data_IF_783808445086
#
_entry.id   IF_783808445086
#
_cell.length_a   1.000
_cell.length_b   1.000
_cell.length_c   1.000
_cell.angle_alpha   90.00
_cell.angle_beta   90.00
_cell.angle_gamma   90.00
#
_symmetry.space_group_name_H-M   'P 1'
#
loop_
_entity.id
_entity.type
_entity.pdbx_description
1 polymer ?
#
# COMPACT_ATOMS: atom_id res chain seq x y z
N UNK A 1 -13.03 31.85 -17.67
CA UNK A 1 -14.49 30.47 -18.60
C UNK A 1 -14.78 31.24 -20.18
N UNK A 2 -14.18 30.44 -21.60
CA UNK A 2 -14.14 30.97 -22.58
C UNK A 2 -16.07 31.18 -22.50
N UNK A 3 -16.96 32.12 -22.45
CA UNK A 3 -18.58 31.92 -22.98
C UNK A 3 -18.47 31.41 -24.19
N UNK A 4 -19.10 30.26 -24.15
CA UNK A 4 -19.55 29.43 -25.37
C UNK A 4 -20.12 29.97 -26.07
N UNK A 5 -19.93 30.51 -27.15
CA UNK A 5 -20.93 31.23 -28.03
C UNK A 5 -21.84 30.12 -28.56
N UNK A 6 -22.94 30.31 -28.70
CA UNK A 6 -23.92 29.39 -29.01
C UNK A 6 -24.15 29.31 -31.12
N UNK A 7 -23.59 29.08 -31.10
CA UNK A 7 -23.61 28.37 -32.73
C UNK A 7 -25.68 28.55 -33.14
N UNK A 8 -25.59 29.30 -34.16
CA UNK A 8 -27.31 29.31 -34.88
C UNK A 8 -27.81 29.16 -35.68
N UNK A 9 -28.27 27.84 -36.75
CA UNK A 9 -28.65 27.85 -37.96
C UNK A 9 -30.00 28.52 -38.24
N UNK A 10 -29.88 29.32 -39.28
CA UNK A 10 -30.62 30.44 -39.87
C UNK A 10 -31.15 30.20 -41.23
N UNK A 11 -32.10 29.31 -41.26
CA UNK A 11 -32.44 29.36 -42.39
C UNK A 11 -33.76 30.13 -42.81
N UNK A 12 -33.42 30.58 -43.96
CA UNK A 12 -34.54 31.27 -44.90
C UNK A 12 -33.69 31.95 -45.95
N UNK A 13 -34.66 31.77 -46.77
CA UNK A 13 -34.59 32.09 -48.69
C UNK A 13 -34.22 33.46 -48.66
N UNK A 14 -35.02 34.59 -47.90
CA UNK A 14 -34.55 35.76 -48.42
C UNK A 14 -33.25 36.44 -47.25
N UNK A 15 -31.95 36.54 -48.32
CA UNK A 15 -31.17 37.39 -47.95
C UNK A 15 -31.33 38.24 -46.88
N UNK A 16 -32.52 39.58 -46.95
CA UNK A 16 -32.37 40.51 -46.34
C UNK A 16 -33.01 39.94 -44.76
N UNK A 17 -33.43 39.20 -44.65
CA UNK A 17 -34.21 38.23 -43.28
C UNK A 17 -33.07 37.52 -42.83
N UNK A 18 -31.87 36.64 -43.48
CA UNK A 18 -30.80 36.28 -42.92
C UNK A 18 -29.96 37.01 -42.24
N UNK A 19 -29.93 38.31 -42.99
CA UNK A 19 -28.97 39.58 -42.26
C UNK A 19 -29.97 40.14 -41.14
N UNK A 20 -30.75 40.62 -41.08
CA UNK A 20 -31.77 40.78 -39.72
C UNK A 20 -31.33 40.16 -38.59
N UNK A 21 -32.11 38.92 -38.92
CA UNK A 21 -31.87 37.67 -37.90
C UNK A 21 -30.05 37.57 -37.40
N UNK A 22 -29.57 37.89 -38.14
CA UNK A 22 -27.56 37.60 -38.20
C UNK A 22 -27.20 38.99 -37.15
N UNK A 23 -28.04 40.22 -37.35
CA UNK A 23 -27.79 40.98 -36.44
C UNK A 23 -28.23 41.46 -35.21
N UNK A 24 -29.28 40.31 -34.87
CA UNK A 24 -30.11 40.17 -34.01
C UNK A 24 -29.59 38.94 -32.96
N UNK A 25 -28.65 38.44 -33.20
CA UNK A 25 -27.95 37.08 -33.02
C UNK A 25 -26.63 37.78 -32.79
N UNK A 26 -26.38 38.38 -33.42
CA UNK A 26 -24.68 39.43 -32.94
C UNK A 26 -24.73 40.11 -32.07
N UNK A 27 -26.25 41.11 -31.53
CA UNK A 27 -26.50 41.62 -29.82
C UNK A 27 -26.69 40.77 -29.07
N UNK A 28 -26.72 39.07 -29.10
CA UNK A 28 -27.23 38.41 -28.64
C UNK A 28 -25.72 37.23 -27.89
N UNK A 29 -24.77 37.68 -28.69
CA UNK A 29 -23.41 36.99 -28.31
C UNK A 29 -23.46 35.61 -29.00
N UNK A 30 -23.68 35.33 -30.27
CA UNK A 30 -24.08 33.80 -30.92
C UNK A 30 -23.64 34.04 -32.45
N UNK A 31 -23.31 32.76 -33.03
CA UNK A 31 -22.70 32.98 -34.22
C UNK A 31 -23.29 32.40 -34.97
N UNK A 32 -24.15 33.13 -36.25
CA UNK A 32 -25.12 32.36 -36.77
C UNK A 32 -24.45 31.49 -38.02
N UNK A 33 -25.08 30.26 -38.68
CA UNK A 33 -24.58 29.92 -39.88
C UNK A 33 -26.18 29.81 -40.77
N UNK A 34 -25.78 30.12 -41.81
CA UNK A 34 -26.86 30.64 -42.81
C UNK A 34 -27.26 29.30 -43.87
N UNK A 35 -28.37 28.90 -44.05
CA UNK A 35 -28.98 28.22 -45.28
C UNK A 35 -29.96 28.97 -45.82
N UNK A 36 -29.58 28.66 -46.89
CA UNK A 36 -30.93 29.83 -48.06
C UNK A 36 -32.38 28.69 -48.57
N UNK A 37 -32.52 27.61 -47.82
CA UNK A 37 -33.39 26.23 -47.98
C UNK A 37 -33.58 25.68 -46.64
N UNK A 38 -34.61 24.49 -46.86
CA UNK A 38 -34.00 23.50 -46.30
C UNK A 38 -33.17 22.40 -46.08
N UNK A 39 -32.91 22.08 -47.86
CA UNK A 39 -31.59 21.16 -48.19
C UNK A 39 -30.09 21.73 -47.50
N UNK A 40 -30.33 22.45 -47.71
CA UNK A 40 -28.96 23.05 -47.16
C UNK A 40 -28.56 23.61 -45.67
N UNK A 41 -30.24 23.76 -45.04
CA UNK A 41 -30.45 23.40 -43.85
C UNK A 41 -30.02 22.15 -42.63
N UNK A 42 -30.63 20.97 -43.37
CA UNK A 42 -30.17 19.64 -43.14
C UNK A 42 -28.94 19.57 -42.81
N UNK A 43 -28.31 19.72 -44.22
CA UNK A 43 -26.59 19.58 -44.76
C UNK A 43 -25.90 20.18 -43.58
N UNK A 44 -25.79 21.07 -43.28
CA UNK A 44 -25.64 22.23 -42.27
C UNK A 44 -25.75 21.36 -41.13
N UNK A 45 -26.85 21.41 -40.41
CA UNK A 45 -27.20 20.53 -39.52
C UNK A 45 -26.59 19.31 -38.98
N UNK A 46 -26.17 18.79 -40.22
CA UNK A 46 -25.59 17.53 -39.82
C UNK A 46 -23.79 17.85 -39.67
N UNK A 47 -23.37 18.90 -40.60
CA UNK A 47 -21.92 19.40 -40.83
C UNK A 47 -21.26 19.82 -39.11
N UNK A 48 -22.41 20.80 -39.10
CA UNK A 48 -22.29 21.95 -38.01
C UNK A 48 -22.49 21.39 -36.71
N UNK A 49 -23.40 20.91 -36.01
CA UNK A 49 -23.89 20.61 -35.18
C UNK A 49 -23.96 21.66 -34.51
N UNK A 50 -25.01 22.68 -34.94
CA UNK A 50 -25.76 23.83 -34.12
C UNK A 50 -26.75 23.65 -32.92
N UNK A 51 -26.28 24.53 -32.16
CA UNK A 51 -26.81 24.64 -30.94
C UNK A 51 -28.46 25.17 -30.80
N UNK A 52 -28.65 25.92 -32.01
CA UNK A 52 -30.54 26.42 -31.93
C UNK A 52 -30.64 26.43 -33.67
N UNK A 53 -31.84 26.19 -34.11
CA UNK A 53 -32.19 26.42 -35.55
C UNK A 53 -33.46 26.73 -35.50
N UNK A 54 -33.11 28.29 -36.16
CA UNK A 54 -34.45 29.03 -36.74
C UNK A 54 -34.68 29.08 -37.76
N UNK A 55 -35.53 28.08 -38.43
CA UNK A 55 -36.14 27.82 -40.01
C UNK A 55 -37.25 28.69 -40.13
N UNK A 56 -37.30 29.25 -41.60
CA UNK A 56 -38.50 29.44 -42.21
C UNK A 56 -39.11 28.38 -42.62
N UNK A 57 -40.23 28.56 -42.81
CA UNK A 57 -41.21 27.81 -43.56
C UNK A 57 -41.63 27.51 -45.26
N UNK A 58 -41.22 28.67 -45.42
CA UNK A 58 -41.71 28.93 -46.87
C UNK A 58 -40.37 29.20 -47.44
N UNK A 59 -39.75 27.83 -47.95
CA UNK A 59 -38.45 28.03 -48.59
C UNK A 59 -38.33 27.10 -50.14
N UNK A 60 -37.72 27.76 -50.94
CA UNK A 60 -37.56 26.35 -52.20
C UNK A 60 -37.21 25.31 -52.04
N UNK A 61 -37.09 24.46 -52.83
CA UNK A 61 -36.25 23.01 -52.90
C UNK A 61 -36.75 22.29 -51.52
N UNK A 62 -36.84 22.43 -50.54
CA UNK A 62 -37.34 21.43 -49.55
C UNK A 62 -37.84 22.77 -48.82
N UNK A 63 -38.98 22.85 -47.91
CA UNK A 63 -39.73 23.63 -47.46
C UNK A 63 -39.46 23.10 -45.74
N UNK A 64 -39.29 24.22 -44.87
CA UNK A 64 -39.26 24.23 -43.38
C UNK A 64 -39.74 22.74 -42.87
N UNK A 65 -40.74 22.42 -43.16
CA UNK A 65 -41.55 21.43 -42.59
C UNK A 65 -40.80 19.93 -42.99
N UNK A 66 -40.38 19.93 -43.82
CA UNK A 66 -40.11 18.85 -44.32
C UNK A 66 -38.24 18.49 -43.96
N UNK A 67 -37.72 19.83 -43.86
CA UNK A 67 -36.36 20.18 -43.05
C UNK A 67 -36.40 19.63 -41.46
N UNK A 68 -37.13 20.21 -40.74
CA UNK A 68 -37.40 20.16 -39.53
C UNK A 68 -37.45 18.65 -39.33
N UNK A 69 -38.69 17.61 -39.95
CA UNK A 69 -38.56 16.27 -39.90
C UNK A 69 -37.44 15.38 -39.75
N UNK A 70 -36.29 15.96 -40.92
CA UNK A 70 -35.28 15.20 -40.98
C UNK A 70 -34.32 16.22 -40.10
N UNK A 71 -34.28 16.73 -39.46
CA UNK A 71 -33.25 17.84 -38.58
C UNK A 71 -33.89 16.82 -37.23
N UNK A 72 -35.31 16.22 -37.08
CA UNK A 72 -36.00 15.75 -35.96
C UNK A 72 -35.09 13.65 -35.68
N UNK A 73 -35.54 13.64 -36.79
CA UNK A 73 -34.82 11.87 -37.23
C UNK A 73 -33.14 11.70 -36.93
N UNK A 74 -32.67 12.50 -37.35
CA UNK A 74 -31.55 12.95 -36.88
C UNK A 74 -30.38 12.94 -35.65
N UNK A 75 -31.54 13.69 -34.81
CA UNK A 75 -31.40 14.41 -33.60
C UNK A 75 -32.02 13.43 -32.17
N UNK A 76 -32.47 12.19 -33.02
CA UNK A 76 -33.18 11.48 -31.98
C UNK A 76 -31.93 11.21 -30.43
N UNK A 77 -30.97 11.62 -30.25
CA UNK A 77 -30.39 11.39 -29.08
C UNK A 77 -30.09 12.95 -28.53
N UNK A 78 -30.11 13.55 -29.26
CA UNK A 78 -29.93 15.17 -28.61
C UNK A 78 -31.29 16.67 -29.33
N UNK A 79 -31.19 16.63 -27.89
CA UNK A 79 -32.62 17.77 -28.67
C UNK A 79 -31.80 18.51 -28.68
N UNK A 80 -32.02 19.73 -29.85
CA UNK A 80 -31.73 21.18 -30.31
C UNK A 80 -33.15 21.71 -30.54
N UNK A 81 -33.35 22.57 -30.36
CA UNK A 81 -34.52 23.72 -30.13
C UNK A 81 -34.64 23.99 -31.48
N UNK A 82 -35.68 23.97 -32.41
CA UNK A 82 -36.55 24.56 -33.34
C UNK A 82 -37.30 25.82 -33.40
N UNK A 83 -36.79 26.77 -33.80
CA UNK A 83 -37.93 27.55 -33.93
C UNK A 83 -38.23 28.29 -34.96
N UNK A 84 -39.27 28.12 -35.42
CA UNK A 84 -39.93 28.46 -36.60
C UNK A 84 -40.19 29.98 -36.88
N UNK A 85 -39.54 30.70 -37.76
CA UNK A 85 -40.08 31.82 -38.61
C UNK A 85 -40.85 31.86 -39.63
N UNK A 86 -41.97 32.28 -39.20
CA UNK A 86 -43.36 32.56 -40.52
C UNK A 86 -43.41 33.89 -40.13
N UNK A 87 -44.26 34.12 -41.73
CA UNK A 87 -45.03 35.21 -42.29
C UNK A 87 -46.72 34.76 -42.06
N UNK A 88 -46.72 33.44 -42.08
CA UNK A 88 -48.11 32.92 -41.55
C UNK A 88 -48.78 33.06 -40.48
N UNK A 89 -49.99 33.45 -40.48
CA UNK A 89 -50.99 34.22 -39.13
C UNK A 89 -52.21 32.84 -38.97
N UNK A 90 -51.87 32.17 -39.62
CA UNK A 90 -53.12 30.92 -39.74
C UNK A 90 -52.63 29.97 -38.31
N UNK A 91 -53.99 29.85 -37.75
CA UNK A 91 -53.49 29.21 -36.27
C UNK A 91 -52.93 27.79 -36.67
N UNK A 92 -53.13 27.37 -37.69
CA UNK A 92 -53.47 25.83 -38.02
C UNK A 92 -51.64 25.70 -38.56
N UNK A 93 -50.96 26.62 -39.62
CA UNK A 93 -50.05 26.45 -39.73
C UNK A 93 -49.10 26.51 -38.48
N UNK A 94 -49.13 27.35 -37.76
CA UNK A 94 -48.61 27.45 -36.39
C UNK A 94 -48.63 25.92 -35.46
N UNK A 95 -49.73 25.23 -35.31
CA UNK A 95 -50.06 24.35 -34.62
C UNK A 95 -49.30 23.18 -35.45
N UNK A 96 -49.37 22.58 -37.09
CA UNK A 96 -48.86 22.11 -37.91
C UNK A 96 -47.05 22.30 -37.32
N UNK A 97 -46.69 23.24 -37.72
CA UNK A 97 -45.17 23.23 -37.25
C UNK A 97 -44.40 22.67 -35.65
N UNK A 98 -45.42 22.74 -34.71
CA UNK A 98 -45.54 22.49 -33.29
C UNK A 98 -45.40 21.09 -33.30
N UNK A 99 -46.81 20.49 -34.19
CA UNK A 99 -46.90 18.70 -34.12
C UNK A 99 -45.64 18.30 -34.84
N UNK A 100 -45.10 19.01 -35.80
CA UNK A 100 -43.93 17.79 -36.23
C UNK A 100 -42.85 18.46 -35.79
N UNK A 101 -42.29 18.86 -34.75
CA UNK A 101 -41.08 18.79 -33.67
C UNK A 101 -40.41 20.05 -33.41
N UNK A 102 -41.24 21.49 -33.76
CA UNK A 102 -40.76 22.42 -33.93
C UNK A 102 -40.94 23.28 -32.29
N UNK A 103 -40.23 23.67 -31.47
CA UNK A 103 -40.17 24.07 -30.47
C UNK A 103 -40.52 25.42 -29.66
N UNK A 104 -40.62 26.54 -30.99
CA UNK A 104 -41.42 27.54 -30.70
C UNK A 104 -41.54 28.01 -31.69
N UNK A 105 -41.98 29.38 -32.20
CA UNK A 105 -42.11 30.47 -33.26
C UNK A 105 -42.18 31.59 -33.07
N UNK A 106 -41.96 32.52 -34.04
CA UNK A 106 -41.93 33.70 -34.24
C UNK A 106 -42.47 34.40 -35.14
N UNK A 107 -43.65 34.98 -35.57
CA UNK A 107 -43.98 35.65 -36.13
C UNK A 107 -43.24 37.12 -37.11
N UNK A 108 -43.13 36.81 -38.60
CA UNK A 108 -42.63 37.86 -39.46
C UNK A 108 -43.52 39.23 -39.62
N UNK A 109 -43.09 40.39 -39.01
CA UNK A 109 -41.87 40.85 -39.09
C UNK A 109 -41.09 40.79 -37.95
N UNK A 110 -40.41 40.50 -37.66
CA UNK A 110 -39.29 40.05 -36.47
C UNK A 110 -38.78 41.54 -35.80
N UNK A 111 -39.28 41.35 -34.49
CA UNK A 111 -39.00 42.60 -34.13
C UNK A 111 -38.17 41.93 -32.66
N UNK A 112 -37.03 42.73 -32.53
CA UNK A 112 -35.80 42.71 -31.39
C UNK A 112 -36.14 42.40 -30.30
N UNK A 113 -37.29 43.19 -29.63
CA UNK A 113 -37.66 42.78 -28.21
C UNK A 113 -38.24 41.53 -28.23
N UNK A 114 -39.05 41.27 -28.96
CA UNK A 114 -39.74 39.61 -29.09
C UNK A 114 -38.70 38.62 -29.30
N UNK A 115 -37.77 38.85 -30.25
CA UNK A 115 -36.54 37.62 -30.25
C UNK A 115 -35.73 37.55 -29.28
N UNK A 116 -35.00 38.57 -28.47
CA UNK A 116 -34.50 38.62 -27.66
C UNK A 116 -35.46 38.01 -26.44
N UNK A 117 -36.51 38.04 -26.15
CA UNK A 117 -37.02 37.36 -24.74
C UNK A 117 -37.13 36.24 -24.55
N UNK A 118 -37.36 35.76 -25.95
CA UNK A 118 -37.73 34.16 -26.41
C UNK A 118 -36.33 33.74 -26.39
N UNK A 119 -35.34 34.09 -27.13
CA UNK A 119 -33.96 33.21 -27.24
C UNK A 119 -33.53 33.75 -25.78
N UNK A 120 -33.70 34.60 -24.62
CA UNK A 120 -33.06 34.60 -23.50
C UNK A 120 -33.45 33.50 -22.50
N UNK A 121 -34.99 32.83 -22.80
CA UNK A 121 -35.42 31.78 -22.60
C UNK A 121 -35.15 30.68 -22.76
N UNK A 122 -34.89 30.56 -24.08
CA UNK A 122 -34.18 29.31 -24.74
C UNK A 122 -33.08 29.20 -24.17
N UNK A 123 -32.09 29.80 -24.21
CA UNK A 123 -30.87 30.00 -24.02
C UNK A 123 -30.74 29.40 -22.27
N UNK A 124 -31.75 30.18 -21.41
CA UNK A 124 -31.75 29.10 -19.82
C UNK A 124 -32.03 27.99 -19.76
N UNK A 125 -32.91 27.29 -20.89
CA UNK A 125 -33.20 26.01 -20.95
C UNK A 125 -32.62 25.13 -21.36
N UNK A 126 -31.24 25.63 -22.54
CA UNK A 126 -29.84 24.90 -23.24
C UNK A 126 -28.75 25.05 -22.05
N UNK A 127 -28.87 25.94 -20.78
CA UNK A 127 -27.89 25.82 -19.92
C UNK A 127 -28.21 25.17 -18.48
N UNK A 128 -29.96 25.03 -18.33
CA UNK A 128 -30.18 23.91 -17.57
C UNK A 128 -30.03 22.58 -17.68
N UNK A 129 -30.58 22.28 -19.20
CA UNK A 129 -29.76 20.76 -19.53
C UNK A 129 -28.48 20.39 -19.57
N UNK A 130 -27.66 21.47 -20.00
CA UNK A 130 -26.04 21.17 -20.10
C UNK A 130 -25.45 20.86 -18.59
N UNK A 131 -25.95 21.67 -17.32
CA UNK A 131 -25.83 21.96 -15.79
C UNK A 131 -26.21 20.11 -15.19
N UNK A 132 -26.97 19.67 -15.78
CA UNK A 132 -28.18 18.82 -15.83
C UNK A 132 -26.56 17.34 -16.05
N UNK A 133 -26.63 17.45 -17.70
CA UNK A 133 -25.98 16.71 -18.12
C UNK A 133 -24.58 16.34 -17.54
N UNK A 134 -23.68 17.58 -17.15
CA UNK A 134 -22.52 17.82 -16.44
C UNK A 134 -22.66 17.08 -15.06
N UNK A 135 -23.63 17.55 -14.52
CA UNK A 135 -23.52 17.25 -13.13
C UNK A 135 -23.78 15.37 -12.99
N UNK A 136 -24.60 14.99 -13.93
CA UNK A 136 -24.80 13.64 -13.41
C UNK A 136 -23.65 12.67 -14.43
N UNK A 137 -22.71 13.42 -15.66
CA UNK A 137 -21.25 13.16 -15.68
C UNK A 137 -20.78 13.08 -14.66
N UNK A 138 -20.49 13.97 -13.96
CA UNK A 138 -19.86 14.00 -12.70
C UNK A 138 -19.73 13.21 -12.04
N UNK A 139 -21.12 12.84 -11.46
CA UNK A 139 -21.45 11.69 -10.49
C UNK A 139 -21.17 10.37 -10.65
N UNK A 140 -21.37 9.64 -12.51
CA UNK A 140 -21.04 9.00 -12.69
C UNK A 140 -19.49 8.68 -12.71
N UNK A 141 -18.33 10.01 -12.99
CA UNK A 141 -17.28 9.62 -13.13
C UNK A 141 -16.66 9.53 -11.62
N UNK A 142 -17.16 10.37 -10.78
CA UNK A 142 -16.91 10.04 -9.27
C UNK A 142 -17.12 8.24 -8.94
N UNK A 143 -18.30 8.03 -9.30
CA UNK A 143 -18.68 6.44 -8.58
C UNK A 143 -17.55 5.51 -9.67
N UNK A 144 -16.75 6.08 -10.89
CA UNK A 144 -16.21 4.92 -11.78
C UNK A 144 -14.93 4.98 -11.24
N UNK A 145 -14.22 6.15 -10.42
CA UNK A 145 -13.05 6.74 -10.18
C UNK A 145 -12.61 5.59 -8.72
N UNK A 146 -13.73 5.37 -7.78
CA UNK A 146 -13.62 4.61 -6.84
C UNK A 146 -12.95 3.08 -7.02
N UNK A 147 -11.77 2.74 -5.89
CA UNK A 147 -11.25 1.25 -6.38
C UNK A 147 -12.84 -0.10 -6.28
N UNK A 148 -13.53 0.25 -4.95
CA UNK A 148 -14.39 -0.28 -4.26
C UNK A 148 -15.82 -0.46 -5.38
N UNK A 149 -16.51 -1.77 -5.61
CA UNK A 149 -17.46 -1.58 -6.17
C UNK A 149 -18.71 -1.34 -5.63
N UNK A 150 -19.05 -0.25 -6.72
CA UNK A 150 -20.78 0.15 -5.84
C UNK A 150 -21.77 -0.59 -7.06
N UNK A 151 -22.79 -0.92 -6.00
CA UNK A 151 -23.99 -1.38 -6.80
C UNK A 151 -25.07 -0.77 -6.12
N UNK A 152 -26.29 -0.34 -6.50
CA UNK A 152 -27.38 0.10 -6.09
C UNK A 152 -28.55 -0.98 -7.03
N UNK A 153 -29.65 -0.95 -6.10
CA UNK A 153 -30.30 -2.00 -5.98
C UNK A 153 -31.90 -1.33 -5.23
N UNK A 154 -33.02 -1.67 -6.07
CA UNK A 154 -34.45 -1.65 -5.42
C UNK A 154 -34.63 -2.64 -4.07
N UNK A 155 -35.93 -1.81 -3.97
CA UNK A 155 -36.53 -3.19 -2.92
C UNK A 155 -36.97 -4.46 -2.83
N UNK A 156 -36.81 -4.76 -4.29
CA UNK A 156 -37.13 -6.39 -4.48
C UNK A 156 -35.38 -7.25 -4.80
N UNK A 157 -34.84 -6.26 -4.75
CA UNK A 157 -33.08 -6.52 -4.59
C UNK A 157 -32.49 -6.21 -6.30
N UNK A 158 -33.59 -5.87 -7.30
CA UNK A 158 -33.10 -5.78 -8.29
C UNK A 158 -31.91 -4.73 -8.48
N UNK A 159 -31.23 -5.10 -9.20
CA UNK A 159 -29.65 -3.93 -9.57
C UNK A 159 -30.17 -2.79 -10.40
N UNK A 160 -29.93 -1.83 -10.08
CA UNK A 160 -30.37 -0.60 -10.57
C UNK A 160 -29.06 0.07 -11.69
N UNK A 161 -27.90 -0.11 -10.92
CA UNK A 161 -26.54 0.60 -11.21
C UNK A 161 -25.94 0.14 -10.95
N UNK A 162 -24.21 -0.35 -11.67
CA UNK A 162 -22.99 -0.68 -11.10
C UNK A 162 -22.08 0.46 -11.71
N UNK A 163 -21.18 0.41 -10.71
CA UNK A 163 -19.91 0.89 -11.32
C UNK A 163 -19.13 0.01 -12.11
N UNK A 164 -17.42 0.84 -12.61
CA UNK A 164 -16.97 -0.26 -13.31
C UNK A 164 -15.83 -1.03 -12.41
N UNK A 165 -15.96 -0.84 -11.08
CA UNK A 165 -15.22 -1.54 -9.86
C UNK A 165 -15.93 -2.59 -9.70
N UNK A 166 -17.59 -2.82 -9.78
CA UNK A 166 -17.79 -3.46 -9.42
C UNK A 166 -18.03 -4.79 -10.67
N UNK A 167 -18.14 -4.42 -12.04
CA UNK A 167 -18.32 -4.84 -12.90
C UNK A 167 -16.58 -6.08 -12.77
N UNK A 168 -15.33 -5.01 -12.56
CA UNK A 168 -14.61 -5.95 -12.58
C UNK A 168 -14.22 -7.19 -11.25
N UNK A 169 -14.97 -6.33 -10.02
CA UNK A 169 -14.81 -7.22 -9.06
C UNK A 169 -15.64 -8.43 -9.43
N UNK A 170 -16.83 -8.92 -9.88
CA UNK A 170 -17.78 -9.92 -9.93
C UNK A 170 -17.49 -10.46 -11.64
N UNK A 171 -16.77 -9.78 -12.41
CA UNK A 171 -16.24 -10.34 -13.79
C UNK A 171 -18.26 -10.08 -14.83
N UNK A 172 -18.57 -9.62 -14.39
CA UNK A 172 -19.96 -9.65 -15.18
C UNK A 172 -19.41 -7.68 -15.59
N UNK A 173 -20.43 -8.20 -17.36
CA UNK A 173 -20.73 -6.32 -17.79
C UNK A 173 -21.63 -5.49 -16.97
N UNK A 174 -21.67 -4.61 -17.01
CA UNK A 174 -23.17 -3.76 -16.25
C UNK A 174 -24.39 -4.25 -17.09
N UNK A 175 -24.32 -4.48 -18.43
CA UNK A 175 -25.70 -5.05 -18.99
C UNK A 175 -26.19 -6.56 -18.87
N UNK A 176 -24.85 -7.31 -18.13
CA UNK A 176 -25.91 -8.32 -17.61
C UNK A 176 -25.77 -8.24 -15.93
N UNK A 177 -25.99 -7.45 -15.23
CA UNK A 177 -25.89 -6.87 -13.96
C UNK A 177 -27.51 -6.20 -13.49
N UNK A 178 -27.32 -5.24 -15.01
CA UNK A 178 -28.81 -4.11 -14.33
C UNK A 178 -29.74 -4.82 -14.87
N UNK A 179 -30.77 -5.00 -14.40
CA UNK A 179 -32.01 -5.89 -14.19
C UNK A 179 -32.16 -6.85 -13.76
N UNK A 180 -30.88 -7.29 -13.09
CA UNK A 180 -31.15 -8.89 -12.61
C UNK A 180 -31.03 -8.73 -11.04
N UNK A 181 -31.24 -9.88 -10.22
CA UNK A 181 -31.56 -9.81 -8.81
C UNK A 181 -30.12 -10.25 -8.16
N UNK A 182 -29.57 -9.52 -7.12
CA UNK A 182 -28.10 -9.43 -6.18
C UNK A 182 -28.27 -10.87 -5.96
N UNK A 183 -28.96 -11.79 -5.68
CA UNK A 183 -28.39 -12.92 -4.93
C UNK A 183 -27.69 -13.34 -6.55
N UNK A 184 -27.20 -13.11 -7.82
CA UNK A 184 -26.42 -13.56 -9.06
C UNK A 184 -25.26 -13.81 -8.04
N UNK A 185 -24.84 -12.81 -7.06
CA UNK A 185 -23.65 -12.61 -6.61
C UNK A 185 -23.30 -12.88 -5.11
N UNK A 186 -24.14 -14.27 -4.86
CA UNK A 186 -23.47 -14.41 -3.68
C UNK A 186 -23.59 -15.83 -4.06
N UNK A 187 -22.85 -16.82 -3.33
CA UNK A 187 -22.89 -17.92 -3.08
C UNK A 187 -24.24 -19.22 -2.17
N UNK A 188 -24.28 -19.96 -2.62
CA UNK A 188 -25.22 -21.07 -1.53
C UNK A 188 -25.05 -20.73 0.01
N UNK A 189 -25.81 -21.04 0.92
CA UNK A 189 -26.86 -20.92 0.67
C UNK A 189 -27.95 -18.99 0.93
N UNK A 190 -26.59 -18.30 0.85
CA UNK A 190 -27.21 -16.51 0.61
C UNK A 190 -27.85 -16.13 -0.02
N UNK A 191 -27.54 -16.93 -1.56
CA UNK A 191 -28.59 -17.09 -2.78
C UNK A 191 -30.21 -17.23 -2.18
N UNK A 192 -30.48 -18.12 -2.08
CA UNK A 192 -31.81 -18.87 -2.17
C UNK A 192 -32.57 -17.56 -0.86
N UNK A 193 -31.70 -17.60 0.16
CA UNK A 193 -32.14 -16.77 1.46
C UNK A 193 -32.19 -15.31 1.11
N UNK A 194 -31.60 -14.29 0.34
CA UNK A 194 -31.34 -13.40 -0.01
C UNK A 194 -32.76 -12.44 0.14
N UNK A 195 -33.91 -12.96 -0.83
CA UNK A 195 -34.77 -11.99 -1.19
C UNK A 195 -35.35 -11.86 0.37
N UNK A 196 -35.26 -13.45 1.17
CA UNK A 196 -36.08 -13.39 2.60
C UNK A 196 -35.70 -12.53 3.51
N UNK A 197 -34.08 -12.38 3.42
CA UNK A 197 -33.49 -10.91 4.21
C UNK A 197 -33.61 -9.98 4.09
N UNK A 198 -34.31 -9.37 2.63
CA UNK A 198 -34.44 -8.22 2.56
C UNK A 198 -35.86 -7.38 2.69
N UNK A 199 -36.74 -8.35 2.83
CA UNK A 199 -38.29 -8.19 2.96
C UNK A 199 -38.55 -8.41 4.68
N UNK A 200 -37.19 -9.28 5.28
CA UNK A 200 -37.43 -8.89 6.88
C UNK A 200 -36.60 -7.44 7.21
N UNK A 201 -35.81 -7.01 6.57
CA UNK A 201 -35.54 -6.09 7.24
C UNK A 201 -36.66 -4.77 6.56
N UNK A 202 -37.30 -5.21 5.53
CA UNK A 202 -38.53 -3.67 5.25
C UNK A 202 -39.85 -3.88 6.30
N UNK A 203 -39.66 -4.82 6.54
CA UNK A 203 -41.03 -5.24 7.66
C UNK A 203 -41.23 -5.24 8.85
N UNK A 204 -39.55 -5.43 9.81
CA UNK A 204 -38.79 -5.27 11.10
C UNK A 204 -37.98 -4.04 11.53
N UNK A 205 -37.25 -3.38 9.86
CA UNK A 205 -36.10 -2.28 10.52
C UNK A 205 -35.19 -3.04 10.82
N UNK A 206 -35.00 -4.23 11.05
CA UNK A 206 -33.79 -5.02 11.75
C UNK A 206 -32.57 -5.28 10.77
N UNK A 207 -32.08 -4.00 11.05
CA UNK A 207 -30.36 -3.77 10.40
C UNK A 207 -29.29 -4.84 11.05
N UNK A 208 -29.23 -5.74 10.08
CA UNK A 208 -28.00 -6.91 9.79
C UNK A 208 -26.96 -6.59 9.25
N UNK A 209 -27.38 -5.90 8.02
CA UNK A 209 -26.05 -5.58 7.10
C UNK A 209 -26.18 -4.17 7.25
N UNK A 210 -27.09 -3.21 6.89
CA UNK A 210 -27.35 -2.11 6.82
C UNK A 210 -26.96 -1.23 7.45
N UNK A 211 -25.81 -0.27 7.35
CA UNK A 211 -25.07 1.28 8.31
C UNK A 211 -24.29 -0.08 8.90
N UNK A 212 -24.04 -1.20 8.18
CA UNK A 212 -22.50 -1.95 8.74
C UNK A 212 -21.79 -2.37 7.61
N UNK A 213 -20.53 -2.47 8.08
CA UNK A 213 -19.14 -3.37 7.47
C UNK A 213 -19.53 -4.43 7.64
N UNK A 214 -19.62 -5.44 7.16
CA UNK A 214 -19.27 -6.79 7.31
C UNK A 214 -18.56 -7.37 5.99
N UNK A 215 -17.68 -8.58 6.27
CA UNK A 215 -17.06 -9.54 5.81
C UNK A 215 -18.19 -10.74 5.52
N UNK A 216 -18.16 -11.00 4.54
CA UNK A 216 -18.82 -11.57 3.46
C UNK A 216 -18.29 -12.81 2.87
N UNK A 217 -19.20 -13.69 1.47
CA UNK A 217 -18.23 -14.37 0.53
C UNK A 217 -19.20 -13.81 -0.48
N UNK A 218 -18.59 -13.18 -1.75
CA UNK A 218 -18.99 -13.33 -2.71
C UNK A 218 -18.72 -14.49 -3.92
N UNK A 219 -19.49 -14.26 -4.92
CA UNK A 219 -19.60 -15.58 -6.28
C UNK A 219 -19.05 -14.69 -7.54
N UNK A 220 -18.06 -14.45 -8.08
CA UNK A 220 -17.76 -14.39 -9.78
C UNK A 220 -18.66 -14.93 -10.49
N UNK A 221 -18.42 -14.21 -11.60
CA UNK A 221 -19.22 -14.99 -13.23
C UNK A 221 -18.17 -16.44 -13.34
N UNK A 222 -17.02 -16.71 -12.87
CA UNK A 222 -16.59 -18.43 -13.27
C UNK A 222 -16.59 -19.02 -12.24
N UNK A 223 -17.40 -18.66 -11.48
CA UNK A 223 -17.96 -19.33 -10.46
C UNK A 223 -16.84 -19.70 -8.95
N UNK A 224 -15.75 -18.61 -9.18
CA UNK A 224 -14.98 -18.54 -8.02
C UNK A 224 -15.50 -17.69 -6.73
N UNK A 225 -15.38 -18.81 -5.66
CA UNK A 225 -15.82 -17.99 -3.94
C UNK A 225 -14.97 -17.10 -3.53
N UNK A 226 -15.09 -15.96 -3.50
CA UNK A 226 -14.25 -15.11 -2.40
C UNK A 226 -14.35 -14.09 -1.78
N UNK A 227 -13.83 -13.52 -0.58
CA UNK A 227 -13.95 -12.97 0.71
C UNK A 227 -13.93 -11.17 0.13
N UNK A 228 -15.04 -10.72 0.76
CA UNK A 228 -15.41 -9.79 0.07
C UNK A 228 -16.01 -8.99 1.68
N UNK A 229 -15.60 -7.50 1.91
CA UNK A 229 -16.61 -6.25 2.66
C UNK A 229 -17.21 -5.39 1.67
N UNK A 230 -18.97 -6.10 2.75
CA UNK A 230 -19.79 -5.28 2.43
C UNK A 230 -20.17 -4.29 2.97
N UNK A 231 -21.04 -3.02 2.51
CA UNK A 231 -21.27 -2.14 3.25
C UNK A 231 -22.69 -1.69 2.61
N UNK A 232 -23.92 -1.68 3.75
CA UNK A 232 -25.48 -1.53 2.54
C UNK A 232 -25.29 -0.33 3.09
N UNK A 233 -26.22 1.18 2.54
CA UNK A 233 -26.80 1.75 2.82
C UNK A 233 -28.57 1.54 2.47
N UNK A 234 -29.39 2.69 2.46
CA UNK A 234 -30.68 2.26 2.55
C UNK A 234 -31.09 4.09 2.41
N UNK A 235 -31.42 4.41 1.47
CA UNK A 235 -31.60 5.66 0.73
C UNK A 235 -32.99 5.73 0.82
N UNK A 236 -33.63 6.52 1.23
CA UNK A 236 -35.38 6.77 1.27
C UNK A 236 -35.66 7.51 0.07
N UNK A 237 -35.89 7.48 -1.15
CA UNK A 237 -36.47 8.50 -2.35
C UNK A 237 -38.21 8.58 -2.07
N UNK A 238 -38.98 9.33 -2.48
CA UNK A 238 -40.16 10.23 -2.76
C UNK A 238 -41.35 8.93 -2.79
N UNK A 239 -40.87 8.38 -3.91
CA UNK A 239 -41.55 6.73 -4.31
C UNK A 239 -41.32 5.93 -3.71
N UNK A 240 -39.92 5.54 -3.61
CA UNK A 240 -38.83 4.39 -3.57
C UNK A 240 -37.77 4.06 -2.64
N UNK A 241 -37.60 3.12 -2.13
CA UNK A 241 -35.90 3.08 -1.35
C UNK A 241 -34.82 2.20 -2.05
N UNK A 242 -34.36 3.01 -1.99
CA UNK A 242 -32.71 2.37 -3.01
C UNK A 242 -31.78 1.87 -2.17
N UNK A 243 -31.35 0.97 -2.24
CA UNK A 243 -30.22 0.48 -1.54
C UNK A 243 -28.84 0.76 -2.23
N UNK A 244 -27.61 0.68 -2.12
CA UNK A 244 -26.14 1.04 -2.06
C UNK A 244 -25.39 -0.25 -1.37
N UNK A 245 -24.93 -0.83 -1.84
CA UNK A 245 -23.89 -1.95 -1.65
C UNK A 245 -22.77 -1.52 -2.15
N UNK A 246 -21.49 -1.32 -1.10
CA UNK A 246 -19.70 -0.82 -1.73
C UNK A 246 -19.75 -2.11 -1.36
N UNK A 247 -18.93 -2.42 -2.00
CA UNK A 247 -18.16 -4.39 -2.03
C UNK A 247 -16.77 -3.87 -2.36
N UNK A 248 -15.90 -4.07 -1.46
CA UNK A 248 -14.24 -4.43 -1.59
C UNK A 248 -13.80 -5.80 -1.60
N UNK A 249 -13.01 -6.09 -2.50
CA UNK A 249 -12.26 -7.61 -2.55
C UNK A 249 -11.10 -7.81 -2.04
N UNK A 250 -11.15 -8.58 -0.78
CA UNK A 250 -10.39 -8.56 0.30
C UNK A 250 -9.03 -9.26 0.05
N UNK A 251 -9.62 -10.50 -1.09
CA UNK A 251 -8.92 -11.51 -1.42
C UNK A 251 -7.45 -11.03 -0.99
N UNK A 252 -6.42 -10.32 -1.64
CA UNK A 252 -5.11 -9.91 -1.50
C UNK A 252 -4.90 -9.79 -0.32
N UNK A 253 -5.61 -8.71 0.22
CA UNK A 253 -5.49 -8.72 1.63
C UNK A 253 -5.38 -9.65 2.85
N UNK A 254 -6.10 -10.32 3.23
CA UNK A 254 -6.21 -11.59 3.17
C UNK A 254 -5.13 -12.78 3.12
N UNK A 255 -4.54 -13.28 1.65
CA UNK A 255 -3.38 -13.68 1.53
C UNK A 255 -2.15 -12.62 1.98
N UNK A 256 -1.38 -11.89 1.63
CA UNK A 256 -0.60 -11.23 2.65
C UNK A 256 -0.85 -11.00 3.75
N UNK A 257 -1.77 -10.51 4.50
CA UNK A 257 -2.05 -11.38 5.84
C UNK A 257 -1.52 -12.48 6.28
N UNK A 258 -2.31 -13.46 5.79
CA UNK A 258 -1.51 -14.89 5.83
C UNK A 258 -0.06 -15.24 5.96
N UNK A 259 0.17 -15.07 4.86
CA UNK A 259 1.84 -14.69 4.40
C UNK A 259 2.41 -14.21 5.57
N UNK A 260 2.23 -13.25 6.22
CA UNK A 260 3.03 -12.14 7.10
C UNK A 260 2.79 -13.02 8.33
N UNK A 261 1.79 -13.54 8.88
CA UNK A 261 1.34 -14.33 9.75
C UNK A 261 2.29 -16.19 9.47
N UNK A 262 2.38 -16.75 8.98
CA UNK A 262 3.70 -17.53 8.26
C UNK A 262 4.69 -17.46 8.86
N UNK A 263 5.49 -16.40 8.17
CA UNK A 263 6.33 -15.64 8.08
C UNK A 263 6.52 -15.50 9.07
N UNK A 264 5.73 -14.82 10.41
CA UNK A 264 6.31 -14.38 11.85
C UNK A 264 6.40 -15.40 12.15
N UNK A 265 5.48 -16.59 12.19
CA UNK A 265 5.69 -17.96 12.85
C UNK A 265 7.21 -18.68 12.53
N UNK A 266 7.54 -18.82 11.44
CA UNK A 266 8.58 -19.11 11.23
C UNK A 266 9.89 -18.60 11.84
N UNK A 267 9.81 -17.32 11.56
CA UNK A 267 10.89 -16.45 12.26
C UNK A 267 11.19 -16.57 13.83
N UNK A 268 10.05 -16.65 14.63
CA UNK A 268 9.92 -17.18 16.02
C UNK A 268 10.02 -18.71 16.20
N UNK A 269 9.86 -19.74 15.42
CA UNK A 269 10.17 -20.65 15.46
C UNK A 269 11.98 -20.53 15.13
N UNK A 270 12.90 -20.27 14.20
CA UNK A 270 14.18 -19.98 14.19
C UNK A 270 14.79 -19.34 15.53
N UNK A 271 13.92 -18.55 16.24
CA UNK A 271 14.89 -17.81 16.75
C UNK A 271 14.67 -18.48 18.86
N UNK A 272 14.06 -19.35 18.98
CA UNK A 272 13.79 -20.38 19.53
C UNK A 272 14.66 -21.41 19.22
N UNK A 273 14.89 -21.56 18.25
CA UNK A 273 15.87 -23.06 18.28
C UNK A 273 17.01 -22.46 18.76
N UNK A 274 17.57 -20.79 17.73
CA UNK A 274 18.93 -20.48 17.89
C UNK A 274 19.19 -19.82 19.25
N UNK A 275 18.02 -19.71 19.99
CA UNK A 275 18.31 -19.17 21.74
C UNK A 275 18.64 -21.10 22.57
N UNK A 276 17.77 -21.67 22.09
CA UNK A 276 18.30 -23.09 22.73
C UNK A 276 19.44 -23.80 22.63
N UNK A 277 20.26 -23.36 21.20
CA UNK A 277 21.69 -23.87 20.92
C UNK A 277 22.59 -23.02 21.91
N UNK A 278 21.96 -21.86 21.75
CA UNK A 278 22.92 -20.82 22.35
C UNK A 278 23.35 -21.21 23.87
N UNK A 279 22.35 -21.73 24.66
CA UNK A 279 22.18 -21.89 26.05
C UNK A 279 22.99 -23.69 26.30
N UNK A 280 22.74 -24.73 25.55
CA UNK A 280 23.28 -25.77 25.19
C UNK A 280 24.92 -25.16 25.15
N UNK A 281 25.36 -24.89 24.56
CA UNK A 281 26.86 -24.27 23.82
C UNK A 281 27.28 -23.43 25.67
N UNK A 282 26.42 -22.36 26.22
CA UNK A 282 26.43 -22.32 27.69
C UNK A 282 26.74 -23.26 28.63
N UNK A 283 25.83 -23.95 28.74
CA UNK A 283 25.74 -25.14 29.55
C UNK A 283 27.29 -25.73 29.74
N UNK A 284 27.50 -26.28 28.08
CA UNK A 284 28.71 -27.15 27.87
C UNK A 284 29.90 -26.19 28.78
N UNK A 285 29.95 -24.88 28.15
CA UNK A 285 31.15 -23.97 28.40
C UNK A 285 31.57 -23.91 29.86
N UNK A 286 30.10 -23.71 30.92
CA UNK A 286 30.47 -23.41 32.49
C UNK A 286 30.88 -24.87 32.63
N UNK A 287 31.10 -25.39 32.17
CA UNK A 287 31.13 -27.10 32.94
C UNK A 287 32.89 -27.56 32.18
N UNK A 288 33.93 -26.32 31.56
CA UNK A 288 34.64 -26.89 31.37
C UNK A 288 36.07 -25.55 31.90
N UNK A 289 35.12 -24.41 32.38
CA UNK A 289 35.87 -23.81 33.75
C UNK A 289 35.84 -24.74 34.62
N UNK A 290 37.16 -25.01 35.52
CA UNK A 290 36.93 -25.70 36.99
C UNK A 290 36.48 -24.80 37.81
N UNK A 291 35.28 -24.25 38.00
CA UNK A 291 35.14 -23.52 39.11
C UNK A 291 35.31 -23.63 40.48
N UNK A 292 35.73 -24.93 40.95
CA UNK A 292 36.57 -25.40 42.39
C UNK A 292 37.50 -24.64 42.81
N UNK A 293 38.57 -24.67 41.64
CA UNK A 293 40.30 -23.96 41.52
C UNK A 293 40.02 -22.21 41.63
N UNK A 294 38.53 -21.98 41.11
CA UNK A 294 38.54 -20.47 41.22
C UNK A 294 37.86 -20.41 42.47
N UNK A 295 38.24 -20.91 43.62
CA UNK A 295 37.33 -20.61 44.92
C UNK A 295 38.93 -20.63 45.37
N UNK A 296 40.14 -20.67 44.97
CA UNK A 296 41.36 -20.43 46.08
C UNK A 296 41.76 -19.73 46.86
N UNK A 297 41.35 -18.95 48.29
CA UNK A 297 41.85 -18.24 48.84
C UNK A 297 42.95 -17.59 48.60
N UNK A 298 43.69 -17.68 47.61
CA UNK A 298 44.64 -16.22 47.36
C UNK A 298 44.40 -15.57 45.80
N UNK A 299 43.17 -16.09 45.18
CA UNK A 299 42.78 -15.60 43.96
C UNK A 299 41.28 -14.63 44.62
N UNK A 300 41.07 -13.52 43.97
CA UNK A 300 40.43 -12.60 44.34
C UNK A 300 39.97 -12.97 42.62
N UNK A 301 38.75 -12.55 42.09
CA UNK A 301 38.52 -12.35 40.27
C UNK A 301 37.15 -11.76 40.10
N UNK A 302 36.73 -11.27 39.12
CA UNK A 302 35.42 -10.61 38.56
C UNK A 302 35.51 -10.34 36.95
N UNK A 303 34.22 -11.25 36.67
CA UNK A 303 34.10 -11.51 34.95
C UNK A 303 32.65 -10.80 34.97
N UNK A 304 32.51 -9.89 33.54
CA UNK A 304 32.06 -9.27 33.48
C UNK A 304 31.30 -9.32 32.16
N UNK A 305 30.90 -10.52 31.84
CA UNK A 305 29.91 -10.76 30.52
C UNK A 305 29.09 -9.38 29.95
N UNK A 306 29.99 -9.07 28.51
CA UNK A 306 29.00 -8.19 28.31
C UNK A 306 27.34 -8.72 27.12
N UNK A 307 27.62 -9.81 27.17
CA UNK A 307 26.42 -10.38 26.83
C UNK A 307 26.24 -11.91 27.51
N UNK A 308 25.59 -12.69 26.80
CA UNK A 308 25.27 -13.94 27.22
C UNK A 308 26.88 -14.75 27.53
N UNK A 309 27.83 -14.39 26.15
CA UNK A 309 28.81 -15.11 25.97
C UNK A 309 29.85 -14.07 25.94
N UNK A 310 30.90 -14.16 26.91
CA UNK A 310 32.19 -13.50 27.01
C UNK A 310 33.77 -14.22 26.61
N UNK A 311 34.46 -13.68 25.62
CA UNK A 311 36.02 -14.19 25.58
C UNK A 311 36.26 -13.92 26.61
N UNK A 312 36.13 -13.05 27.36
CA UNK A 312 37.18 -12.70 28.70
C UNK A 312 36.86 -14.75 29.61
N UNK A 313 38.26 -15.19 30.11
CA UNK A 313 38.29 -16.15 31.20
C UNK A 313 39.22 -16.23 31.93
N UNK A 314 39.03 -16.42 32.65
CA UNK A 314 39.35 -16.67 33.93
C UNK A 314 40.08 -18.11 34.34
N UNK A 315 41.12 -18.68 34.21
CA UNK A 315 41.38 -19.76 34.97
C UNK A 315 42.93 -19.84 35.87
N UNK A 316 42.68 -20.54 37.27
CA UNK A 316 43.21 -21.02 38.53
C UNK A 316 43.17 -21.99 38.89
N UNK A 317 44.69 -22.89 38.71
CA UNK A 317 45.09 -24.01 38.62
C UNK A 317 46.04 -24.11 40.05
N UNK A 318 46.41 -24.83 41.16
CA UNK A 318 47.27 -25.42 41.57
C UNK A 318 48.23 -26.74 41.37
N UNK A 319 49.08 -26.81 41.19
CA UNK A 319 50.05 -28.28 40.59
C UNK A 319 50.42 -29.03 41.96
N UNK A 320 50.20 -30.44 41.47
CA UNK A 320 50.98 -31.18 43.16
C UNK A 320 52.17 -30.64 43.97
N UNK A 321 52.97 -29.86 43.38
CA UNK A 321 53.94 -29.69 44.32
C UNK A 321 53.69 -28.45 44.52
N UNK A 322 52.55 -27.86 44.80
CA UNK A 322 51.78 -25.89 45.17
C UNK A 322 52.01 -25.02 44.94
N UNK A 323 52.78 -24.86 43.10
CA UNK A 323 52.26 -23.67 42.25
C UNK A 323 51.29 -23.39 42.38
N UNK A 324 50.79 -21.84 41.93
CA UNK A 324 49.77 -21.80 41.38
C UNK A 324 50.27 -20.88 40.33
N UNK A 325 49.00 -21.42 39.22
CA UNK A 325 48.63 -20.58 37.70
C UNK A 325 47.76 -19.97 37.74
N UNK A 326 47.43 -19.03 37.05
CA UNK A 326 46.33 -17.98 37.07
C UNK A 326 47.09 -17.59 35.43
N UNK A 327 45.56 -17.53 34.90
CA UNK A 327 45.71 -17.11 33.49
C UNK A 327 43.88 -15.92 33.24
N UNK A 328 44.17 -14.83 32.72
CA UNK A 328 43.31 -14.00 32.28
C UNK A 328 43.39 -14.14 30.85
N UNK A 329 42.36 -14.82 29.86
CA UNK A 329 42.09 -14.36 28.45
C UNK A 329 41.08 -13.95 27.62
N UNK A 330 41.43 -13.27 27.18
CA UNK A 330 40.53 -12.14 26.09
C UNK A 330 40.13 -12.46 24.51
N UNK A 331 39.38 -13.44 23.94
CA UNK A 331 39.38 -13.80 22.62
C UNK A 331 38.66 -12.63 22.00
N UNK A 332 39.51 -12.53 20.29
CA UNK A 332 39.14 -11.61 19.54
C UNK A 332 37.19 -11.79 19.56
N UNK A 333 36.87 -10.56 19.02
CA UNK A 333 35.43 -10.65 18.99
C UNK A 333 34.67 -10.90 20.08
N UNK A 334 33.15 -10.91 19.73
CA UNK A 334 32.20 -10.89 21.26
C UNK A 334 31.61 -12.23 20.52
N UNK A 335 30.62 -12.79 21.63
CA UNK A 335 29.19 -13.74 22.11
C UNK A 335 30.01 -15.11 22.21
N UNK A 336 29.17 -16.48 21.26
CA UNK A 336 29.93 -17.57 21.33
C UNK A 336 31.03 -18.07 20.30
N UNK A 337 30.96 -16.89 19.19
CA UNK A 337 32.34 -17.62 18.83
C UNK A 337 33.81 -17.41 19.14
N UNK A 338 33.46 -16.17 20.16
CA UNK A 338 34.68 -16.09 21.13
C UNK A 338 34.99 -16.63 21.99
N UNK A 339 33.99 -17.12 23.07
CA UNK A 339 34.01 -18.01 23.47
C UNK A 339 34.08 -19.19 23.64
N UNK A 340 34.11 -19.84 22.48
CA UNK A 340 34.48 -21.48 21.85
C UNK A 340 36.08 -21.19 21.64
N UNK A 341 36.65 -20.18 21.01
CA UNK A 341 38.03 -20.11 20.35
C UNK A 341 39.14 -19.88 21.81
N UNK A 342 38.50 -19.88 22.94
CA UNK A 342 39.33 -20.07 24.25
C UNK A 342 39.25 -21.44 24.97
N UNK A 343 38.49 -22.23 24.59
CA UNK A 343 38.18 -23.22 25.25
C UNK A 343 39.51 -24.25 24.98
N UNK A 344 40.39 -24.46 23.95
CA UNK A 344 41.15 -25.25 24.22
C UNK A 344 42.07 -25.04 24.65
N UNK A 345 42.54 -23.45 24.68
CA UNK A 345 43.51 -23.15 26.06
C UNK A 345 43.34 -23.09 27.19
N UNK A 346 42.05 -22.93 27.90
CA UNK A 346 41.70 -24.16 28.94
C UNK A 346 42.35 -25.27 29.34
N UNK A 347 42.17 -26.17 28.55
CA UNK A 347 42.17 -27.19 28.77
C UNK A 347 44.07 -27.93 28.65
N UNK A 348 44.49 -26.80 27.81
CA UNK A 348 46.03 -26.76 27.84
C UNK A 348 46.62 -26.38 29.37
N UNK A 349 46.06 -24.98 29.57
CA UNK A 349 46.65 -24.88 30.66
C UNK A 349 46.11 -25.46 31.71
N UNK A 350 44.82 -25.92 31.97
CA UNK A 350 44.78 -26.97 33.28
C UNK A 350 45.89 -28.54 33.12
N UNK A 351 45.99 -29.10 31.74
CA UNK A 351 47.34 -29.70 31.70
C UNK A 351 48.66 -29.56 32.27
N UNK A 352 49.26 -28.41 31.63
CA UNK A 352 50.41 -27.92 32.21
C UNK A 352 50.46 -27.53 33.72
N UNK A 353 49.05 -27.22 34.45
CA UNK A 353 49.46 -26.74 36.13
C UNK A 353 49.53 -27.93 36.56
N UNK A 354 48.83 -28.84 35.97
CA UNK A 354 48.45 -30.71 36.76
C UNK A 354 50.23 -30.99 36.61
N UNK A 355 50.95 -31.08 35.41
CA UNK A 355 52.02 -31.49 35.30
C UNK A 355 53.38 -30.71 35.76
N UNK A 356 52.67 -29.26 36.55
CA UNK A 356 54.20 -28.08 36.72
C UNK A 356 54.83 -28.15 36.05
N UNK A 357 54.03 -27.59 34.89
CA UNK A 357 55.02 -27.11 33.74
C UNK A 357 55.67 -25.43 33.96
N UNK A 358 56.92 -25.41 33.19
CA UNK A 358 57.61 -23.69 33.60
C UNK A 358 56.59 -23.27 32.53
N UNK A 359 56.70 -21.92 33.07
CA UNK A 359 55.55 -20.34 32.34
C UNK A 359 55.62 -20.75 30.83
N UNK A 360 56.86 -20.40 30.26
CA UNK A 360 57.37 -20.72 28.92
C UNK A 360 57.82 -21.50 28.12
N UNK A 361 57.13 -22.89 28.70
CA UNK A 361 56.46 -24.28 27.95
C UNK A 361 55.16 -24.42 27.98
N UNK A 362 54.60 -23.57 28.86
CA UNK A 362 52.78 -23.82 28.99
C UNK A 362 52.48 -22.50 27.83
N UNK A 363 53.08 -21.52 27.62
CA UNK A 363 52.66 -20.31 26.92
C UNK A 363 52.90 -20.87 25.55
N UNK A 364 54.24 -21.41 25.06
CA UNK A 364 54.54 -22.14 23.83
C UNK A 364 53.52 -23.52 23.57
N UNK A 365 53.09 -24.03 24.82
CA UNK A 365 51.92 -24.72 23.61
C UNK A 365 50.53 -23.83 23.61
N UNK A 366 50.42 -23.20 24.65
CA UNK A 366 49.13 -22.58 24.70
C UNK A 366 48.71 -21.83 22.62
N UNK A 367 50.22 -21.55 22.34
CA UNK A 367 50.41 -20.51 21.43
C UNK A 367 50.39 -21.37 20.11
N UNK A 368 51.18 -22.63 20.42
CA UNK A 368 51.08 -23.51 19.03
C UNK A 368 49.65 -23.80 19.16
N UNK A 369 49.05 -24.57 19.86
CA UNK A 369 47.55 -24.48 20.02
C UNK A 369 46.51 -24.00 19.58
N UNK A 370 46.91 -22.84 19.82
CA UNK A 370 46.07 -21.93 19.29
C UNK A 370 45.95 -21.35 18.12
N UNK A 371 47.60 -21.20 17.27
CA UNK A 371 47.93 -20.85 16.15
C UNK A 371 47.34 -21.81 15.12
N UNK A 372 47.27 -23.07 15.67
CA UNK A 372 47.18 -24.71 14.25
C UNK A 372 44.98 -24.83 14.62
N UNK A 373 44.48 -23.68 15.75
CA UNK A 373 43.00 -24.02 15.39
C UNK A 373 41.96 -22.91 15.28
N UNK A 374 42.85 -21.56 15.44
CA UNK A 374 42.45 -19.97 15.43
C UNK A 374 42.29 -20.22 13.73
N UNK A 375 41.04 -19.49 13.05
CA UNK A 375 41.01 -18.87 12.12
C UNK A 375 41.57 -17.52 11.52
N UNK A 376 42.20 -17.27 10.59
CA UNK A 376 43.21 -16.35 10.44
C UNK A 376 42.50 -14.96 10.82
N UNK A 377 43.34 -14.03 11.73
CA UNK A 377 42.80 -12.99 12.42
C UNK A 377 42.33 -12.78 13.48
N UNK A 378 42.31 -14.26 14.27
CA UNK A 378 41.69 -14.39 15.48
C UNK A 378 42.89 -14.65 16.45
N UNK A 379 42.88 -14.07 17.67
CA UNK A 379 43.79 -14.31 18.45
C UNK A 379 43.19 -14.49 20.01
N UNK A 380 44.08 -14.47 21.26
CA UNK A 380 43.31 -14.52 22.23
C UNK A 380 44.58 -13.61 23.40
N UNK A 381 44.32 -12.67 23.50
CA UNK A 381 45.58 -11.50 24.41
C UNK A 381 45.19 -12.12 25.68
N UNK A 382 46.12 -12.64 26.58
CA UNK A 382 46.49 -13.34 27.73
C UNK A 382 47.67 -12.77 28.85
N UNK A 383 47.09 -12.48 29.73
CA UNK A 383 48.18 -12.49 31.13
C UNK A 383 48.53 -14.02 31.49
N UNK A 384 49.40 -14.57 31.81
CA UNK A 384 49.72 -15.58 32.93
C UNK A 384 50.67 -15.72 33.70
N UNK A 385 50.50 -16.03 34.81
CA UNK A 385 51.30 -15.60 35.99
C UNK A 385 51.69 -17.42 37.09
N UNK A 386 52.68 -17.88 37.04
CA UNK A 386 52.70 -18.94 37.98
C UNK A 386 53.86 -18.59 39.24
N UNK A 387 52.95 -18.89 39.99
CA UNK A 387 54.05 -18.45 41.64
C UNK A 387 54.57 -19.74 42.21
N UNK A 388 55.32 -19.54 42.81
CA UNK A 388 56.18 -21.17 43.01
C UNK A 388 55.55 -21.16 44.78
N UNK A 389 55.86 -22.42 45.09
CA UNK A 389 55.29 -22.54 46.53
C UNK A 389 55.60 -21.64 47.77
N UNK A 390 54.78 -21.25 47.78
CA UNK A 390 55.17 -19.88 49.36
C UNK A 390 55.32 -18.85 48.55
N UNK A 391 54.87 -18.69 47.68
CA UNK A 391 54.18 -17.24 47.11
C UNK A 391 55.54 -16.15 46.99
N UNK A 392 57.01 -16.47 47.05
CA UNK A 392 58.28 -15.89 47.09
C UNK A 392 58.76 -15.03 45.70
N UNK A 393 58.34 -16.11 44.76
CA UNK A 393 59.13 -16.08 43.91
C UNK A 393 57.79 -16.50 42.60
N UNK A 394 58.15 -16.16 41.34
CA UNK A 394 57.04 -16.39 39.99
C UNK A 394 57.49 -15.82 39.38
N UNK A 395 57.00 -16.00 38.22
CA UNK A 395 56.67 -15.86 36.10
C UNK A 395 55.59 -15.10 36.02
N UNK A 396 56.05 -14.14 34.98
CA UNK A 396 55.04 -13.70 34.54
C UNK A 396 55.02 -13.32 33.31
N UNK A 397 53.93 -13.86 32.34
CA UNK A 397 54.19 -13.54 30.55
C UNK A 397 52.85 -12.70 30.23
N UNK A 398 52.81 -11.82 29.75
CA UNK A 398 51.85 -10.95 29.25
C UNK A 398 51.83 -10.51 27.72
N UNK A 399 50.76 -10.30 26.53
CA UNK A 399 50.65 -10.56 25.69
C UNK A 399 48.67 -10.09 25.14
N UNK A 400 49.33 -8.56 24.81
CA UNK A 400 47.97 -8.28 23.99
C UNK A 400 46.56 -7.56 25.16
N UNK A 401 47.03 -7.98 26.66
CA UNK A 401 46.51 -7.39 27.56
C UNK A 401 46.94 -5.85 28.37
N UNK A 402 45.96 -5.10 29.00
CA UNK A 402 46.71 -4.59 30.06
C UNK A 402 47.54 -4.95 31.00
N UNK A 403 48.57 -3.39 31.43
CA UNK A 403 49.62 -3.84 31.99
C UNK A 403 48.96 -4.56 33.52
N UNK A 404 49.97 -5.07 33.53
CA UNK A 404 49.78 -6.08 34.96
C UNK A 404 50.42 -5.51 35.96
N UNK A 405 49.96 -5.60 37.43
CA UNK A 405 50.60 -4.60 38.38
C UNK A 405 50.76 -5.32 39.70
N UNK A 406 52.20 -5.97 40.21
CA UNK A 406 52.49 -5.95 41.56
C UNK A 406 52.38 -4.31 42.06
N UNK A 407 51.34 -4.81 43.54
CA UNK A 407 50.90 -4.07 44.59
C UNK A 407 51.38 -4.42 45.78
N UNK A 408 51.62 -3.74 46.48
CA UNK A 408 52.62 -4.07 47.89
C UNK A 408 51.38 -3.82 49.00
N UNK A 409 51.60 -4.40 50.20
CA UNK A 409 50.51 -4.45 51.10
C UNK A 409 50.37 -2.86 51.40
N UNK A 410 50.88 -2.21 51.31
CA UNK A 410 50.56 -0.39 51.86
C UNK A 410 49.93 0.38 50.18
N UNK A 411 49.40 -0.58 49.41
CA UNK A 411 48.44 -0.63 48.36
C UNK A 411 49.43 0.00 46.87
N UNK A 412 50.91 0.63 47.09
CA UNK A 412 51.56 0.83 45.95
C UNK A 412 51.82 -0.04 45.01
N UNK A 413 52.23 0.62 43.56
CA UNK A 413 52.81 -0.28 42.51
C UNK A 413 54.13 -0.39 42.93
N UNK A 414 54.50 -1.29 43.29
CA UNK A 414 56.19 -2.26 43.42
C UNK A 414 56.28 -2.18 41.85
N UNK A 415 55.56 -2.89 40.90
CA UNK A 415 56.33 -3.33 39.98
C UNK A 415 55.14 -3.56 38.66
N UNK A 416 55.02 -2.74 37.11
CA UNK A 416 54.04 -3.11 36.22
C UNK A 416 55.06 -3.91 35.32
N UNK A 417 54.06 -4.94 35.06
CA UNK A 417 54.27 -5.70 33.80
C UNK A 417 53.64 -5.18 32.69
N UNK A 418 54.12 -4.84 31.51
CA UNK A 418 53.57 -3.69 30.29
C UNK A 418 53.57 -5.33 29.27
N UNK A 419 52.81 -5.44 28.37
CA UNK A 419 52.31 -6.56 26.90
C UNK A 419 53.38 -6.24 26.35
N UNK A 420 54.60 -6.91 26.59
CA UNK A 420 55.68 -7.16 25.18
C UNK A 420 55.51 -7.80 24.27
N UNK A 421 54.17 -8.73 24.22
CA UNK A 421 54.43 -10.21 23.74
C UNK A 421 52.95 -9.90 22.84
N UNK A 422 53.19 -10.19 21.65
CA UNK A 422 52.25 -10.39 20.71
C UNK A 422 51.13 -11.72 21.51
N UNK A 423 49.72 -11.41 20.95
CA UNK A 423 48.53 -12.06 21.61
C UNK A 423 48.82 -13.70 21.07
N UNK A 424 48.49 -14.43 21.81
CA UNK A 424 48.41 -16.10 21.45
C UNK A 424 47.70 -16.23 20.08
N UNK A 425 48.23 -16.96 19.28
CA UNK A 425 47.43 -17.21 18.00
C UNK A 425 47.80 -16.56 17.08
N UNK A 426 48.84 -15.74 16.94
CA UNK A 426 49.27 -14.47 15.94
C UNK A 426 50.51 -15.46 14.86
N UNK A 427 51.35 -15.53 15.88
CA UNK A 427 52.67 -16.31 15.27
C UNK A 427 53.09 -17.44 15.90
N UNK A 428 53.51 -18.52 14.82
CA UNK A 428 54.37 -20.06 15.32
C UNK A 428 55.27 -19.54 16.32
N UNK A 429 55.89 -20.54 17.68
CA UNK A 429 56.25 -20.03 18.75
C UNK A 429 57.38 -19.72 18.61
N UNK A 430 58.02 -20.08 17.19
CA UNK A 430 59.50 -20.13 16.81
C UNK A 430 59.83 -18.41 16.67
N UNK A 431 58.64 -18.04 15.71
CA UNK A 431 58.67 -16.70 15.67
C UNK A 431 58.73 -15.69 16.59
N UNK A 432 57.29 -16.04 17.37
CA UNK A 432 57.37 -15.01 18.77
C UNK A 432 57.79 -14.49 19.77
N UNK A 433 59.59 -15.12 19.77
CA UNK A 433 60.33 -14.86 20.68
C UNK A 433 59.75 -14.79 21.91
N UNK A 434 58.99 -15.80 22.50
CA UNK A 434 58.52 -15.69 24.08
C UNK A 434 59.05 -15.91 25.15
N UNK A 435 59.73 -14.61 25.27
CA UNK A 435 60.26 -14.15 26.66
C UNK A 435 58.99 -14.08 27.72
N UNK A 436 59.73 -13.93 29.27
CA UNK A 436 59.06 -14.28 30.51
C UNK A 436 59.61 -13.02 31.19
N UNK A 437 59.02 -12.27 32.51
CA UNK A 437 59.68 -11.34 32.98
C UNK A 437 59.74 -12.25 34.07
#
# INVERSE_FOLDING_TARGET
MAENTLRVLVADDIASNRTIVGAFLAHLNCTPLYAVDGVEAVELFRQEAPDVVLMDLMMPRMDGFEAIRQIRAMAEDHWVPIIILSALTGEGDVVHGLEIGADDYLAKPLSFPVFAARFKALRRLLDMQRRLTTSLDQVRAVANGVIDGIISADESGTILSVNRSATKIFGYSAGEMVGQNLSMLMPSPHREAHDGYLKRYLESGEKRVVGQIRELTGIRKNGAIFPLELGVSDIPLPNRRMFIGVVRDVSETRRIQRQLAEDAARLQRYHDESEREQELAMAIMERQVRSDWLRDAAVQYAVMPARNFSGDVVAVARSPQGALYAMLADATGHGLAAAVSVLPALGAFYRGAASNQSLTTLVTELNGLLCGLLPRGRFVAASLVRLEAGNRSGQIWVGGVPDVLLIGDDGLVLQRFTSRQLPLGILASSEAGIEHQ
#
